data_IF_043212788889
#
_entry.id   IF_043212788889
#
_cell.length_a   1.000
_cell.length_b   1.000
_cell.length_c   1.000
_cell.angle_alpha   90.00
_cell.angle_beta   90.00
_cell.angle_gamma   90.00
#
_symmetry.space_group_name_H-M   'P 1'
#
loop_
_entity.id
_entity.type
_entity.pdbx_description
1 polymer ?
#
# COMPACT_ATOMS: atom_id res chain seq x y z
N UNK A 1 11.28 -3.88 -2.34
CA UNK A 1 12.57 -3.03 -2.85
C UNK A 1 13.88 -3.55 -3.60
N UNK A 2 14.58 -2.84 -4.34
CA UNK A 2 15.50 -3.62 -4.87
C UNK A 2 16.82 -3.24 -5.04
N UNK A 3 17.06 -1.67 -4.29
CA UNK A 3 18.00 -1.14 -4.32
C UNK A 3 17.78 0.08 -3.23
N UNK A 4 18.58 0.70 -2.74
CA UNK A 4 18.74 2.02 -1.95
C UNK A 4 17.67 1.68 -0.55
N UNK A 5 17.24 3.17 -0.04
CA UNK A 5 16.50 3.02 0.62
C UNK A 5 15.55 4.40 1.05
N UNK A 6 14.43 4.31 1.59
CA UNK A 6 13.40 5.13 1.88
C UNK A 6 12.98 5.70 3.31
N UNK A 7 12.46 6.77 3.86
CA UNK A 7 11.89 7.26 4.79
C UNK A 7 10.41 7.42 4.18
N UNK A 8 9.12 6.16 4.03
CA UNK A 8 7.81 6.29 3.72
C UNK A 8 7.13 6.67 4.78
N UNK A 9 6.25 7.53 4.91
CA UNK A 9 5.07 7.95 5.06
C UNK A 9 3.47 7.31 4.67
N UNK A 10 2.96 6.36 5.34
CA UNK A 10 1.84 4.94 5.07
C UNK A 10 0.54 6.00 6.02
N UNK A 11 -0.45 5.92 5.02
CA UNK A 11 -1.75 6.22 5.69
C UNK A 11 -2.33 7.64 5.84
N UNK A 12 -1.45 8.55 5.77
CA UNK A 12 -1.71 10.10 5.94
C UNK A 12 -2.08 10.73 4.75
N UNK A 13 -3.04 11.26 4.48
CA UNK A 13 -3.65 12.26 3.39
C UNK A 13 -3.28 14.33 4.52
N UNK A 14 -4.41 14.65 3.49
CA UNK A 14 -4.02 16.07 4.09
C UNK A 14 -4.20 16.21 5.64
N UNK A 15 -5.50 15.27 5.87
CA UNK A 15 -5.51 14.96 7.43
C UNK A 15 -5.89 13.54 8.07
N UNK A 16 -5.14 13.77 9.14
CA UNK A 16 -5.31 12.45 9.77
C UNK A 16 -4.11 11.56 10.34
N UNK A 17 -3.67 10.64 10.90
CA UNK A 17 -3.01 10.03 11.59
C UNK A 17 -1.86 9.10 10.18
N UNK A 18 -1.02 9.07 10.42
CA UNK A 18 -0.06 8.70 9.46
C UNK A 18 1.02 7.39 10.22
N UNK A 19 1.76 6.55 9.86
CA UNK A 19 3.08 6.07 10.27
C UNK A 19 4.01 5.97 9.46
N UNK A 20 5.40 7.01 9.70
CA UNK A 20 7.12 7.24 8.81
C UNK A 20 7.36 5.63 9.01
N UNK A 21 8.04 5.34 7.97
CA UNK A 21 8.47 3.53 8.15
C UNK A 21 9.44 3.63 7.43
N UNK A 22 10.72 3.63 7.66
CA UNK A 22 11.95 3.06 6.94
C UNK A 22 11.93 2.16 6.39
N UNK A 23 12.63 1.70 5.30
CA UNK A 23 12.36 0.65 4.26
C UNK A 23 14.06 0.75 3.43
N UNK A 24 14.02 -0.45 3.38
CA UNK A 24 15.49 -0.45 2.57
C UNK A 24 15.18 -2.05 1.71
N UNK A 25 16.57 -2.04 1.03
CA UNK A 25 16.68 -2.83 -0.21
C UNK A 25 16.51 -4.24 0.60
N UNK A 26 15.78 -5.57 0.18
CA UNK A 26 14.96 -6.56 0.81
C UNK A 26 13.75 -6.23 0.87
N UNK A 27 13.24 -5.47 1.66
CA UNK A 27 12.05 -4.91 2.11
C UNK A 27 10.73 -4.83 1.42
N UNK A 28 9.96 -5.70 1.72
CA UNK A 28 8.47 -5.53 0.60
C UNK A 28 7.45 -4.73 1.51
N UNK A 29 6.84 -3.92 0.68
CA UNK A 29 5.71 -3.47 1.62
C UNK A 29 4.38 -3.80 0.77
N UNK A 30 3.22 -4.08 1.90
CA UNK A 30 1.94 -4.22 1.22
C UNK A 30 1.05 -3.75 1.44
N UNK A 31 0.24 -2.87 0.71
CA UNK A 31 -0.84 -1.84 0.72
C UNK A 31 -2.03 -2.19 0.77
N UNK A 32 -2.59 -2.31 1.40
CA UNK A 32 -4.32 -2.01 0.95
C UNK A 32 -4.50 -0.84 0.05
N UNK A 33 -6.09 -1.70 -1.02
CA UNK A 33 -6.41 -0.50 -1.47
C UNK A 33 -7.22 0.93 -0.67
N UNK A 34 -6.87 1.88 -1.13
CA UNK A 34 -6.45 3.42 -0.48
C UNK A 34 -6.14 3.69 0.54
N UNK A 35 -4.84 2.90 0.72
CA UNK A 35 -3.71 3.67 1.29
C UNK A 35 -2.79 4.81 1.11
N UNK A 36 -3.03 5.71 1.24
CA UNK A 36 -2.14 6.83 1.06
C UNK A 36 -0.57 6.53 1.40
N UNK A 37 0.12 6.85 0.41
CA UNK A 37 2.17 6.53 0.78
C UNK A 37 2.78 7.32 0.32
N UNK A 38 3.84 7.80 0.76
CA UNK A 38 4.72 9.05 0.13
C UNK A 38 6.18 8.66 0.55
N UNK A 39 7.18 8.83 0.02
CA UNK A 39 8.56 9.12 0.38
C UNK A 39 8.53 10.63 0.77
N UNK A 40 9.39 10.26 2.25
CA UNK A 40 9.72 11.64 2.77
C UNK A 40 10.96 11.92 2.48
N UNK A 41 11.55 11.15 2.64
CA UNK A 41 13.41 11.16 2.26
C UNK A 41 13.68 9.78 1.47
N UNK A 42 14.81 9.49 0.17
CA UNK A 42 15.36 8.71 -0.25
C UNK A 42 16.85 9.08 -0.79
N UNK A 43 17.75 7.58 -0.17
CA UNK A 43 18.94 7.57 -1.46
C UNK A 43 18.85 7.87 -2.51
N UNK A 44 20.01 8.67 -3.14
CA UNK A 44 20.03 8.83 -4.49
C UNK A 44 19.94 7.29 -5.33
N UNK A 45 19.62 6.70 -4.86
CA UNK A 45 19.65 5.07 -5.85
C UNK A 45 18.58 4.67 -5.49
N UNK A 46 17.26 5.01 -4.66
CA UNK A 46 16.97 4.26 -4.09
C UNK A 46 15.78 3.62 -5.60
N UNK A 47 15.03 2.79 -5.64
CA UNK A 47 14.37 1.99 -6.60
C UNK A 47 13.52 0.94 -6.09
N UNK A 48 12.36 0.85 -6.41
CA UNK A 48 11.06 -0.41 -6.43
C UNK A 48 10.64 -0.60 -7.26
N UNK A 49 10.05 -1.84 -7.66
CA UNK A 49 8.71 -1.79 -8.19
C UNK A 49 7.62 -2.45 -7.72
N UNK A 50 6.52 -1.44 -8.03
CA UNK A 50 4.91 -1.59 -7.96
C UNK A 50 4.60 -2.99 -8.38
N UNK A 51 3.48 -4.02 -8.07
CA UNK A 51 3.03 -4.82 -8.60
C UNK A 51 1.54 -5.02 -7.97
N UNK A 52 0.78 -5.45 -8.98
CA UNK A 52 -0.89 -5.35 -8.54
C UNK A 52 -1.19 -7.09 -8.86
N UNK A 53 -2.13 -7.50 -8.18
CA UNK A 53 -3.06 -8.66 -8.24
C UNK A 53 -3.18 -8.87 -9.48
N UNK A 54 -3.34 -9.78 -10.60
CA UNK A 54 -3.75 -10.10 -12.01
C UNK A 54 -4.93 -9.65 -12.84
N UNK A 55 -6.27 -10.10 -11.34
CA UNK A 55 -7.54 -10.14 -11.64
C UNK A 55 -7.92 -8.95 -10.77
N UNK A 56 -7.34 -7.72 -10.31
CA UNK A 56 -7.55 -6.95 -9.57
C UNK A 56 -8.05 -5.75 -10.69
N UNK A 57 -9.11 -4.41 -10.61
CA UNK A 57 -9.45 -3.98 -11.00
C UNK A 57 -8.16 -2.62 -11.75
N UNK A 58 -8.40 -2.08 -12.67
CA UNK A 58 -6.90 -1.47 -13.08
C UNK A 58 -6.75 -0.78 -12.01
N UNK A 59 -5.00 -0.63 -11.36
CA UNK A 59 -4.58 0.02 -10.64
C UNK A 59 -4.85 1.76 -10.77
N UNK A 60 -4.96 2.35 -9.89
CA UNK A 60 -5.25 3.72 -9.59
C UNK A 60 -4.40 4.60 -8.70
N UNK A 61 -3.30 5.84 -9.18
CA UNK A 61 -2.65 6.62 -8.22
C UNK A 61 -3.31 7.59 -8.61
N UNK A 62 -3.79 8.29 -7.51
CA UNK A 62 -4.22 9.89 -7.07
C UNK A 62 -3.69 10.77 -6.53
N UNK A 63 -3.42 11.66 -6.89
CA UNK A 63 -2.18 12.95 -6.32
C UNK A 63 -2.67 13.52 -5.31
N UNK A 64 -4.13 13.25 -4.90
CA UNK A 64 -4.32 14.31 -4.42
C UNK A 64 -5.59 15.62 -4.83
N UNK A 65 -5.68 15.44 -6.52
CA UNK A 65 -6.49 15.94 -7.28
C UNK A 65 -8.01 16.18 -7.04
N UNK A 66 -8.20 15.24 -6.75
CA UNK A 66 -9.40 14.85 -6.03
C UNK A 66 -9.62 14.27 -4.87
N UNK A 67 -10.87 14.62 -3.71
CA UNK A 67 -11.20 14.15 -2.46
C UNK A 67 -10.78 13.39 -2.55
N UNK A 68 -10.60 12.32 -1.39
CA UNK A 68 -10.02 11.01 -1.34
C UNK A 68 -12.02 10.11 -0.77
N UNK A 69 -12.59 10.94 -0.38
CA UNK A 69 -14.01 10.71 -0.36
C UNK A 69 -14.92 10.01 -1.95
N UNK A 70 -13.93 10.62 -2.92
CA UNK A 70 -14.38 10.09 -4.48
C UNK A 70 -14.00 8.28 -4.58
N UNK A 71 -13.42 7.97 -4.19
CA UNK A 71 -12.85 6.77 -4.36
C UNK A 71 -13.40 5.64 -3.46
N UNK A 72 -14.01 5.89 -2.19
CA UNK A 72 -14.56 5.26 -1.14
C UNK A 72 -15.53 4.36 -1.64
N UNK A 73 -16.19 3.94 -2.57
CA UNK A 73 -16.48 3.11 -3.38
C UNK A 73 -16.06 2.32 -3.86
N UNK A 74 -15.15 2.66 -4.82
CA UNK A 74 -14.01 1.66 -5.68
C UNK A 74 -13.47 0.72 -4.46
N UNK A 75 -12.27 1.93 -3.33
CA UNK A 75 -11.81 1.14 -2.49
C UNK A 75 -12.70 0.06 -2.05
N UNK A 76 -13.74 0.03 -1.74
CA UNK A 76 -14.85 -1.29 -1.19
C UNK A 76 -14.42 -2.26 -1.99
N UNK A 77 -15.17 -2.10 -3.11
CA UNK A 77 -15.39 -2.88 -4.07
C UNK A 77 -13.80 -4.37 -4.34
N UNK A 78 -12.51 -3.37 -3.79
CA UNK A 78 -11.18 -4.49 -4.03
C UNK A 78 -11.59 -5.43 -3.39
N UNK A 79 -11.27 -6.93 -4.17
CA UNK A 79 -11.05 -7.54 -3.10
C UNK A 79 -9.67 -7.85 -2.71
N UNK A 80 -10.31 -9.28 -1.36
CA UNK A 80 -9.19 -9.46 -0.64
C UNK A 80 -7.87 -10.02 -1.68
N UNK A 81 -6.93 -10.18 -0.83
CA UNK A 81 -5.51 -10.89 -2.07
C UNK A 81 -6.14 -12.96 -1.58
N UNK A 82 -5.66 -13.45 -2.31
CA UNK A 82 -6.04 -15.24 -2.56
C UNK A 82 -5.19 -15.37 -1.49
N UNK A 83 -3.93 -15.14 -1.45
CA UNK A 83 -2.49 -15.20 -1.03
C UNK A 83 -1.50 -14.33 -0.36
N UNK A 84 -0.80 -14.77 0.25
CA UNK A 84 0.33 -13.86 0.75
C UNK A 84 1.31 -13.82 -0.80
N UNK A 85 1.97 -12.35 -1.00
CA UNK A 85 2.34 -12.34 -2.16
C UNK A 85 4.08 -12.75 -1.95
N UNK A 86 4.55 -12.71 -0.54
CA UNK A 86 5.69 -12.89 -0.24
C UNK A 86 5.58 -14.46 -0.18
N UNK A 87 5.35 -14.95 0.93
CA UNK A 87 4.53 -16.24 1.57
C UNK A 87 4.26 -17.55 1.05
N UNK A 88 3.52 -17.03 0.00
CA UNK A 88 1.92 -17.80 -0.71
C UNK A 88 1.15 -18.28 0.53
N UNK A 89 -0.02 -18.98 0.17
CA UNK A 89 -1.35 -19.76 0.73
C UNK A 89 -1.12 -19.43 2.18
N UNK A 90 -0.03 -19.52 2.89
CA UNK A 90 0.02 -19.92 4.11
C UNK A 90 0.75 -18.74 4.95
N UNK A 91 1.19 -17.48 4.61
CA UNK A 91 1.81 -16.21 4.85
C UNK A 91 0.38 -15.43 5.51
N UNK A 92 1.39 -14.65 6.31
CA UNK A 92 0.89 -13.67 7.29
C UNK A 92 0.04 -13.11 6.69
N UNK A 93 -0.22 -12.64 5.83
CA UNK A 93 -1.09 -11.15 5.01
C UNK A 93 -2.40 -11.66 5.16
N UNK A 94 -3.03 -12.98 5.16
CA UNK A 94 -4.38 -13.07 4.91
C UNK A 94 -5.00 -13.21 6.66
N UNK A 95 -4.25 -13.40 7.51
CA UNK A 95 -4.40 -13.24 8.55
C UNK A 95 -4.66 -12.05 9.58
N UNK A 96 -3.49 -10.84 8.49
CA UNK A 96 -3.08 -9.69 9.48
C UNK A 96 -4.66 -9.09 8.66
N UNK A 97 -4.80 -8.87 7.45
CA UNK A 97 -5.82 -8.18 6.55
C UNK A 97 -6.63 -9.18 6.04
N UNK A 98 -7.66 -9.00 6.62
CA UNK A 98 -9.30 -9.91 6.17
C UNK A 98 -10.43 -8.85 6.32
N UNK A 99 -11.14 -9.69 6.28
CA UNK A 99 -12.88 -8.96 6.15
C UNK A 99 -13.17 -8.30 7.02
N UNK A 100 -12.86 -8.77 8.41
CA UNK A 100 -12.87 -8.45 10.07
C UNK A 100 -12.18 -6.74 10.34
N UNK A 101 -11.13 -6.79 9.62
CA UNK A 101 -9.99 -5.47 9.96
C UNK A 101 -9.99 -4.95 8.48
N UNK A 102 -11.11 -4.23 8.05
CA UNK A 102 -10.59 -3.51 6.98
C UNK A 102 -9.64 -1.98 7.46
N UNK A 103 -9.14 -1.43 6.40
CA UNK A 103 -8.18 -0.57 6.37
C UNK A 103 -9.10 1.00 6.84
N UNK A 104 -8.72 1.78 7.37
CA UNK A 104 -9.81 3.12 8.61
C UNK A 104 -9.43 4.02 6.69
N UNK A 105 -10.31 4.52 6.16
CA UNK A 105 -10.32 5.60 5.59
C UNK A 105 -11.08 6.65 6.32
#
# INVERSE_FOLDING_TARGET
IFQGHSKMLLGKISTGQGMEVDVKTGDVIILPAGTAHSSLASSSDYRYIGVYPQDCPKWRNEMGKKPAGEFKTVIKSVEMPEEDPVYGRNGPLNQLWNKEILAKL
#
